data_IF_638317058123
#
_entry.id   IF_638317058123
#
_cell.length_a   1.000
_cell.length_b   1.000
_cell.length_c   1.000
_cell.angle_alpha   90.00
_cell.angle_beta   90.00
_cell.angle_gamma   90.00
#
_symmetry.space_group_name_H-M   'P 1'
#
loop_
_entity.id
_entity.type
_entity.pdbx_description
1 polymer ?
#
# COMPACT_ATOMS: atom_id res chain seq x y z
N UNK A 1 -37.17 34.05 35.64
CA UNK A 1 -37.00 34.15 36.85
C UNK A 1 -37.10 32.79 37.92
N UNK A 2 -35.78 32.48 38.23
CA UNK A 2 -35.73 31.36 39.48
C UNK A 2 -35.84 29.42 38.52
N UNK A 3 -34.63 29.01 38.76
CA UNK A 3 -33.95 27.84 39.09
C UNK A 3 -34.36 27.46 40.93
N UNK A 4 -33.99 25.94 41.34
CA UNK A 4 -33.01 25.38 41.09
C UNK A 4 -33.51 23.71 41.12
N UNK A 5 -33.03 22.41 41.38
CA UNK A 5 -33.23 21.77 42.07
C UNK A 5 -32.31 20.85 42.19
N UNK A 6 -31.23 20.84 43.13
CA UNK A 6 -29.99 19.99 43.45
C UNK A 6 -29.96 19.57 44.75
N UNK A 7 -29.51 18.09 44.68
CA UNK A 7 -28.78 17.34 45.66
C UNK A 7 -28.94 15.53 46.02
N UNK A 8 -28.04 14.94 45.78
CA UNK A 8 -27.17 14.16 46.82
C UNK A 8 -27.40 12.74 46.83
N UNK A 9 -26.90 11.82 47.56
CA UNK A 9 -25.88 11.43 48.07
C UNK A 9 -25.64 9.51 47.99
N UNK A 10 -24.42 9.64 47.28
CA UNK A 10 -23.36 9.43 49.04
C UNK A 10 -23.45 7.37 49.06
N UNK A 11 -22.26 6.75 48.77
CA UNK A 11 -21.75 5.56 49.23
C UNK A 11 -22.09 4.51 50.47
N UNK A 12 -21.67 2.98 50.33
CA UNK A 12 -21.91 2.59 51.56
C UNK A 12 -20.54 1.70 51.31
N UNK A 13 -19.95 1.41 52.06
CA UNK A 13 -19.03 0.41 51.96
C UNK A 13 -18.98 -0.83 53.29
N UNK A 14 -18.63 -1.72 53.66
CA UNK A 14 -17.65 -2.43 54.84
C UNK A 14 -19.17 -3.37 55.55
N UNK A 15 -18.70 -4.77 55.13
CA UNK A 15 -17.56 -5.98 55.69
C UNK A 15 -18.76 -6.33 57.15
N UNK A 16 -18.42 -7.21 57.70
CA UNK A 16 -17.92 -8.83 57.76
C UNK A 16 -18.84 -10.05 58.59
N UNK A 17 -18.20 -10.78 58.26
CA UNK A 17 -18.46 -12.32 59.66
C UNK A 17 -19.64 -12.54 60.50
N UNK A 18 -19.61 -13.90 60.75
CA UNK A 18 -19.59 -15.53 60.88
C UNK A 18 -20.70 -16.35 61.00
N UNK A 19 -20.30 -17.70 60.49
CA UNK A 19 -20.76 -18.87 61.54
C UNK A 19 -20.28 -20.12 60.51
N UNK A 20 -18.91 -20.82 61.35
CA UNK A 20 -18.40 -22.39 60.93
C UNK A 20 -19.91 -23.94 61.24
N UNK A 21 -19.33 -24.93 60.55
CA UNK A 21 -19.44 -26.02 61.25
C UNK A 21 -18.44 -26.81 60.45
N UNK A 22 -17.44 -27.55 60.96
CA UNK A 22 -16.74 -28.76 61.06
C UNK A 22 -17.15 -30.04 60.66
N UNK A 23 -16.55 -30.60 60.21
CA UNK A 23 -16.08 -32.26 60.45
C UNK A 23 -14.49 -32.84 59.87
N UNK A 24 -13.62 -33.53 61.14
CA UNK A 24 -12.23 -33.97 60.57
C UNK A 24 -11.96 -35.21 60.19
N UNK A 25 -11.32 -35.51 59.34
CA UNK A 25 -9.86 -36.95 59.18
C UNK A 25 -9.02 -36.74 58.31
N UNK A 26 -7.28 -36.51 58.69
CA UNK A 26 -6.92 -37.57 59.84
C UNK A 26 -6.37 -38.52 58.96
N UNK A 27 -4.97 -38.43 58.22
CA UNK A 27 -4.53 -39.50 57.86
C UNK A 27 -2.93 -38.92 58.04
N UNK A 28 -1.62 -39.83 58.77
CA UNK A 28 -0.88 -39.43 59.09
C UNK A 28 0.45 -39.94 57.67
N UNK A 29 1.66 -39.01 58.17
CA UNK A 29 2.92 -38.90 57.23
C UNK A 29 3.92 -39.83 57.96
N UNK A 30 4.10 -40.75 56.74
CA UNK A 30 5.04 -41.74 56.39
C UNK A 30 5.94 -41.56 55.15
N UNK A 31 7.02 -41.30 55.65
CA UNK A 31 8.28 -40.84 54.41
C UNK A 31 8.22 -42.67 54.04
N UNK A 32 8.64 -41.65 52.18
CA UNK A 32 8.99 -42.66 51.12
C UNK A 32 10.38 -42.06 50.69
N UNK A 33 10.71 -42.97 50.44
CA UNK A 33 12.22 -43.01 50.11
C UNK A 33 12.28 -42.59 48.31
N UNK A 34 12.97 -41.51 47.93
CA UNK A 34 12.69 -41.18 46.61
C UNK A 34 13.64 -42.24 45.37
N UNK A 35 13.83 -43.05 44.99
CA UNK A 35 13.90 -44.28 44.09
C UNK A 35 13.82 -43.11 42.69
N UNK A 36 15.27 -42.93 41.90
CA UNK A 36 15.63 -41.84 41.19
C UNK A 36 14.74 -42.66 39.80
N UNK A 37 13.72 -42.00 39.49
CA UNK A 37 12.93 -42.68 38.03
C UNK A 37 13.63 -41.98 37.15
N UNK A 38 14.17 -42.77 35.90
CA UNK A 38 14.20 -42.11 34.70
C UNK A 38 13.60 -41.44 33.98
N UNK A 39 13.88 -40.26 33.28
CA UNK A 39 12.81 -39.56 32.65
C UNK A 39 12.80 -40.17 31.05
N UNK A 40 11.18 -40.10 31.55
CA UNK A 40 10.25 -41.03 29.51
C UNK A 40 11.07 -39.48 28.89
N UNK A 41 10.68 -39.84 27.66
CA UNK A 41 11.51 -38.99 26.72
C UNK A 41 10.71 -37.70 26.26
N UNK A 42 10.68 -36.62 26.52
CA UNK A 42 9.53 -35.55 26.26
C UNK A 42 9.02 -36.18 25.31
N UNK A 43 7.06 -36.02 25.22
CA UNK A 43 6.90 -35.67 24.16
C UNK A 43 7.29 -34.39 23.30
N UNK A 44 7.48 -34.81 22.45
CA UNK A 44 7.30 -33.80 21.12
C UNK A 44 6.35 -33.20 20.77
N UNK A 45 6.60 -32.01 21.30
CA UNK A 45 5.45 -30.77 21.27
C UNK A 45 5.13 -30.65 19.60
N UNK A 46 3.69 -31.25 18.71
CA UNK A 46 3.90 -31.25 17.59
C UNK A 46 3.82 -29.47 17.44
N UNK A 47 5.26 -29.19 16.62
CA UNK A 47 5.12 -27.54 15.87
C UNK A 47 3.56 -27.04 15.35
N UNK A 48 3.22 -26.14 16.04
CA UNK A 48 1.90 -25.48 15.39
C UNK A 48 2.38 -24.44 14.11
N UNK A 49 1.83 -25.17 12.83
CA UNK A 49 2.75 -24.53 11.93
C UNK A 49 2.51 -23.03 11.84
N UNK A 50 3.49 -22.24 12.18
CA UNK A 50 3.46 -20.84 11.79
C UNK A 50 2.65 -20.21 10.79
N UNK A 51 1.51 -19.80 10.65
CA UNK A 51 0.88 -19.07 9.77
C UNK A 51 1.38 -17.82 9.66
N UNK A 52 1.98 -17.87 8.10
CA UNK A 52 3.13 -16.89 7.60
C UNK A 52 1.89 -15.89 7.05
N UNK A 53 1.36 -14.55 8.22
CA UNK A 53 0.35 -13.72 7.98
C UNK A 53 0.76 -13.03 6.83
N UNK A 54 0.22 -13.34 5.44
CA UNK A 54 -0.05 -12.32 4.21
C UNK A 54 -0.23 -10.90 4.87
N UNK A 55 0.70 -10.69 4.60
CA UNK A 55 0.26 -9.30 4.40
C UNK A 55 -0.43 -8.43 3.50
N UNK A 56 -1.68 -8.19 3.66
CA UNK A 56 -2.45 -7.37 2.59
C UNK A 56 -2.70 -6.27 2.78
N UNK A 57 -3.01 -5.70 1.76
CA UNK A 57 -3.51 -4.09 1.52
C UNK A 57 -4.92 -3.65 2.17
N UNK A 58 -5.04 -2.38 2.58
CA UNK A 58 -6.24 -1.56 2.39
C UNK A 58 -6.72 -1.42 1.15
N UNK A 59 -8.04 -1.58 0.76
CA UNK A 59 -8.25 -1.33 -0.15
C UNK A 59 -10.14 -0.56 -0.07
N UNK A 60 -10.19 0.98 -0.18
CA UNK A 60 -11.75 1.65 0.62
C UNK A 60 -11.91 2.87 -0.98
N UNK A 61 -12.73 2.79 -0.41
CA UNK A 61 -13.91 3.99 -1.45
C UNK A 61 -12.38 5.12 -1.47
N UNK A 62 -13.15 6.30 -2.48
CA UNK A 62 -11.83 7.13 -3.15
C UNK A 62 -10.63 6.43 -3.45
N UNK A 63 -10.57 4.91 -3.77
CA UNK A 63 -9.21 5.14 -4.15
C UNK A 63 -9.27 4.25 -5.36
N UNK A 64 -8.22 4.06 -5.95
CA UNK A 64 -8.54 3.84 -8.12
C UNK A 64 -7.24 2.71 -8.29
N UNK A 65 -7.41 2.24 -9.27
CA UNK A 65 -5.92 1.30 -9.86
C UNK A 65 -6.20 -0.23 -9.93
N UNK A 66 -5.55 -1.07 -10.22
CA UNK A 66 -5.67 -2.14 -10.93
C UNK A 66 -5.75 -3.38 -9.40
N UNK A 67 -5.62 -2.95 -7.94
CA UNK A 67 -6.06 -3.74 -6.77
C UNK A 67 -7.63 -2.92 -6.89
N UNK A 68 -7.97 -2.10 -7.17
CA UNK A 68 -9.68 -1.79 -7.25
C UNK A 68 -10.60 -2.87 -8.36
N UNK A 69 -9.48 -2.71 -9.13
CA UNK A 69 -9.95 -3.81 -10.57
C UNK A 69 -10.01 -5.13 -9.78
N UNK A 70 -8.96 -5.40 -8.77
CA UNK A 70 -8.87 -6.47 -8.66
C UNK A 70 -10.09 -6.75 -8.00
N UNK A 71 -10.42 -6.58 -6.74
CA UNK A 71 -11.47 -6.17 -6.01
C UNK A 71 -12.91 -6.46 -6.93
N UNK A 72 -12.83 -5.81 -7.80
CA UNK A 72 -14.15 -5.60 -8.25
C UNK A 72 -14.28 -7.01 -9.40
N UNK A 73 -13.04 -7.45 -9.57
CA UNK A 73 -13.31 -9.11 -10.59
C UNK A 73 -13.27 -9.71 -9.67
N UNK A 74 -12.75 -9.54 -8.19
CA UNK A 74 -13.09 -10.82 -7.51
C UNK A 74 -14.28 -10.95 -7.15
N UNK A 75 -15.07 -9.93 -6.77
CA UNK A 75 -16.54 -9.90 -6.50
C UNK A 75 -16.85 -10.31 -7.49
N UNK A 76 -17.46 -9.67 -8.98
CA UNK A 76 -18.06 -10.95 -10.20
C UNK A 76 -17.55 -11.58 -9.72
N UNK A 77 -16.55 -12.53 -10.05
CA UNK A 77 -16.37 -14.08 -9.64
C UNK A 77 -17.02 -14.86 -8.92
N UNK A 78 -17.23 -13.99 -7.02
CA UNK A 78 -17.82 -14.62 -6.29
C UNK A 78 -19.73 -14.07 -6.36
N UNK A 79 -19.87 -13.51 -7.72
CA UNK A 79 -21.40 -13.42 -8.07
C UNK A 79 -22.37 -12.01 -7.60
N UNK A 80 -20.76 -11.37 -7.25
CA UNK A 80 -21.70 -9.84 -6.91
C UNK A 80 -20.67 -8.66 -8.11
N UNK A 81 -21.77 -9.22 -8.99
CA UNK A 81 -21.68 -8.13 -10.17
C UNK A 81 -21.46 -6.80 -10.05
N UNK A 82 -20.04 -6.36 -10.43
CA UNK A 82 -19.79 -4.76 -10.41
C UNK A 82 -18.79 -4.22 -11.98
N UNK A 83 -19.18 -2.94 -11.95
CA UNK A 83 -18.06 -2.64 -13.27
C UNK A 83 -16.56 -2.73 -12.79
N UNK A 84 -15.85 -3.25 -13.28
CA UNK A 84 -14.03 -3.36 -13.32
C UNK A 84 -13.36 -2.28 -13.63
N UNK A 85 -14.16 -0.99 -13.20
CA UNK A 85 -13.51 0.20 -13.84
C UNK A 85 -12.48 0.55 -13.47
N UNK A 86 -11.87 0.21 -11.99
CA UNK A 86 -10.49 0.26 -11.29
C UNK A 86 -10.80 1.48 -10.61
N UNK A 87 -12.24 1.67 -10.33
CA UNK A 87 -12.64 3.18 -9.83
C UNK A 87 -13.49 2.43 -7.92
N UNK A 88 -13.07 2.82 -6.96
CA UNK A 88 -13.65 2.21 -5.65
C UNK A 88 -15.18 3.56 -5.44
N UNK A 89 -15.80 3.37 -6.15
CA UNK A 89 -17.08 4.30 -5.77
C UNK A 89 -17.99 3.98 -4.82
N UNK A 90 -19.26 4.69 -4.71
CA UNK A 90 -20.04 3.91 -4.00
C UNK A 90 -20.66 2.46 -4.10
N UNK A 91 -21.06 2.54 -5.73
CA UNK A 91 -21.27 1.30 -5.94
C UNK A 91 -20.67 -0.23 -5.79
N UNK A 92 -19.21 -0.11 -5.96
CA UNK A 92 -18.06 -1.21 -5.73
C UNK A 92 -18.20 -0.92 -4.11
N UNK A 93 -18.28 -0.09 -2.95
CA UNK A 93 -18.49 0.30 -1.61
C UNK A 93 -19.86 -0.73 -1.44
N UNK A 94 -20.55 -0.57 -1.81
CA UNK A 94 -22.32 -1.13 -1.64
C UNK A 94 -22.21 -3.04 -1.56
N UNK A 95 -20.89 -3.35 -2.91
CA UNK A 95 -20.68 -4.61 -3.09
C UNK A 95 -19.98 -5.40 -1.88
N UNK A 96 -18.79 -4.37 -1.91
CA UNK A 96 -17.74 -5.46 -0.54
C UNK A 96 -18.75 -5.19 0.58
N UNK A 97 -19.62 -4.33 0.98
CA UNK A 97 -20.24 -4.57 1.91
C UNK A 97 -21.29 -5.78 2.14
N UNK A 98 -21.96 -5.51 1.04
CA UNK A 98 -22.79 -7.15 0.64
C UNK A 98 -21.96 -8.41 1.00
N UNK A 99 -20.81 -8.71 0.37
CA UNK A 99 -19.54 -9.18 0.30
C UNK A 99 -19.41 -9.94 1.77
N UNK A 100 -19.00 -8.82 2.63
CA UNK A 100 -18.65 -8.47 4.16
C UNK A 100 -19.37 -9.45 4.78
N UNK A 101 -21.01 -8.79 4.86
CA UNK A 101 -22.32 -9.19 5.31
C UNK A 101 -22.73 -10.63 5.16
N UNK A 102 -22.41 -11.31 3.72
CA UNK A 102 -22.84 -12.76 3.73
C UNK A 102 -21.26 -14.00 3.87
N UNK A 103 -20.37 -13.03 4.64
CA UNK A 103 -19.75 -13.85 4.97
C UNK A 103 -19.30 -13.54 6.56
N UNK A 104 -19.71 -13.11 7.11
CA UNK A 104 -20.19 -12.81 8.59
C UNK A 104 -18.96 -11.82 8.86
N UNK A 105 -18.05 -10.96 8.26
CA UNK A 105 -17.34 -9.59 8.45
C UNK A 105 -17.83 -8.80 8.84
N UNK A 106 -17.36 -7.99 9.41
CA UNK A 106 -18.12 -6.42 9.62
C UNK A 106 -17.91 -5.43 8.31
N UNK A 107 -19.26 -5.09 7.83
CA UNK A 107 -19.62 -4.96 6.84
C UNK A 107 -18.87 -3.01 6.58
N UNK A 108 -18.31 -2.77 6.79
CA UNK A 108 -17.69 -1.45 6.64
C UNK A 108 -17.18 -0.97 5.37
N UNK A 109 -17.33 -1.97 4.40
CA UNK A 109 -17.15 -1.25 3.05
C UNK A 109 -15.52 -1.40 2.64
N UNK A 110 -14.22 -1.98 4.07
CA UNK A 110 -12.98 -1.61 3.53
C UNK A 110 -12.56 -2.87 3.20
N UNK A 111 -11.53 -3.53 2.33
CA UNK A 111 -11.48 -4.32 1.68
C UNK A 111 -9.49 -4.54 2.96
N UNK A 112 -10.09 -4.77 3.86
CA UNK A 112 -9.32 -5.16 4.86
C UNK A 112 -8.54 -6.78 4.61
N UNK A 113 -7.56 -7.18 5.40
CA UNK A 113 -6.58 -8.51 5.42
C UNK A 113 -8.06 -9.76 5.63
N UNK A 114 -8.80 -9.64 6.83
CA UNK A 114 -10.12 -10.14 6.30
C UNK A 114 -10.58 -10.39 5.43
N UNK A 115 -11.68 -9.37 4.36
CA UNK A 115 -12.00 -8.79 3.55
C UNK A 115 -11.00 -10.30 2.61
N UNK A 116 -9.80 -9.77 2.33
CA UNK A 116 -9.00 -10.18 1.14
C UNK A 116 -9.06 -12.12 1.63
N UNK A 117 -8.64 -12.42 2.77
CA UNK A 117 -8.39 -13.90 2.43
C UNK A 117 -10.09 -14.49 2.50
N UNK A 118 -10.77 -13.89 2.33
CA UNK A 118 -12.42 -14.49 2.04
C UNK A 118 -12.48 -14.45 0.60
N UNK A 119 -11.96 -13.11 0.40
CA UNK A 119 -12.33 -12.77 -1.03
C UNK A 119 -11.35 -13.29 -2.24
N UNK A 120 -10.40 -13.93 -1.94
CA UNK A 120 -9.31 -14.28 -3.11
C UNK A 120 -9.64 -15.90 -3.24
N UNK A 121 -9.28 -16.54 -4.48
CA UNK A 121 -9.91 -17.64 -4.74
C UNK A 121 -8.35 -18.62 -5.09
N UNK A 122 -8.00 -19.70 -5.52
CA UNK A 122 -6.87 -20.63 -5.53
C UNK A 122 -7.44 -20.67 -7.08
N UNK A 123 -6.04 -20.14 -8.12
CA UNK A 123 -6.34 -20.20 -9.41
C UNK A 123 -5.47 -21.10 -10.02
N UNK A 124 -5.30 -21.65 -10.67
CA UNK A 124 -4.54 -22.62 -11.34
C UNK A 124 -4.89 -22.78 -13.17
N UNK A 125 -3.99 -23.74 -13.95
CA UNK A 125 -3.97 -23.95 -14.98
C UNK A 125 -5.14 -24.45 -15.61
N UNK A 126 -6.53 -24.20 -16.16
CA UNK A 126 -7.60 -24.71 -16.46
C UNK A 126 -8.77 -23.80 -15.98
N UNK A 127 -8.21 -22.94 -15.05
CA UNK A 127 -9.39 -22.17 -14.43
C UNK A 127 -9.39 -20.73 -15.26
N UNK A 128 -10.98 -20.31 -15.64
CA UNK A 128 -11.26 -19.37 -16.17
C UNK A 128 -12.24 -18.54 -15.60
N UNK A 129 -12.49 -17.53 -16.03
CA UNK A 129 -13.44 -16.35 -16.05
C UNK A 129 -12.58 -14.74 -15.13
N UNK A 130 -13.82 -14.51 -14.56
CA UNK A 130 -13.19 -12.75 -14.04
C UNK A 130 -12.00 -13.15 -13.30
N UNK A 131 -12.01 -14.01 -12.36
CA UNK A 131 -10.73 -14.31 -11.14
C UNK A 131 -8.73 -14.23 -12.02
N UNK A 132 -9.73 -14.66 -12.96
CA UNK A 132 -8.65 -14.80 -14.09
C UNK A 132 -7.81 -13.53 -14.47
N UNK A 133 -9.12 -13.01 -15.18
CA UNK A 133 -8.52 -11.70 -15.28
C UNK A 133 -8.06 -10.54 -14.26
N UNK A 134 -8.66 -10.70 -13.45
CA UNK A 134 -7.80 -10.09 -12.10
C UNK A 134 -6.38 -10.40 -11.76
N UNK A 135 -6.52 -11.75 -12.09
CA UNK A 135 -4.41 -12.21 -11.92
C UNK A 135 -3.94 -11.80 -13.37
N UNK A 136 -4.62 -11.80 -14.21
CA UNK A 136 -3.33 -11.67 -15.97
C UNK A 136 -3.31 -9.61 -15.63
N UNK A 137 -4.24 -9.17 -14.90
CA UNK A 137 -4.42 -7.59 -14.86
C UNK A 137 -3.09 -7.81 -13.72
N UNK A 138 -3.26 -8.04 -12.47
CA UNK A 138 -1.65 -8.10 -11.55
C UNK A 138 -0.60 -8.58 -11.87
N UNK A 139 -0.57 -9.57 -12.84
CA UNK A 139 0.70 -9.84 -13.82
C UNK A 139 1.29 -9.08 -14.04
N UNK A 140 0.41 -8.44 -15.54
CA UNK A 140 0.70 -7.42 -16.62
C UNK A 140 1.18 -6.16 -15.76
N UNK A 141 0.65 -5.53 -14.54
CA UNK A 141 0.54 -4.58 -13.41
C UNK A 141 2.50 -4.67 -12.89
N UNK A 142 2.39 -6.04 -12.29
CA UNK A 142 3.93 -6.23 -11.92
C UNK A 142 4.67 -6.22 -13.05
N UNK A 143 4.72 -6.35 -14.07
CA UNK A 143 5.59 -6.61 -15.02
C UNK A 143 5.49 -7.47 -15.94
N UNK A 144 4.83 -8.80 -15.68
CA UNK A 144 4.93 -9.79 -15.89
C UNK A 144 3.29 -9.78 -17.36
N UNK A 145 3.79 -9.35 -18.25
CA UNK A 145 2.48 -9.03 -19.46
C UNK A 145 1.91 -10.44 -19.66
N UNK A 146 0.84 -10.68 -20.04
CA UNK A 146 0.02 -11.31 -20.38
C UNK A 146 -1.38 -11.12 -20.82
N UNK A 147 -2.15 -11.74 -22.06
CA UNK A 147 -2.94 -11.04 -22.49
C UNK A 147 -4.51 -11.48 -21.19
N UNK A 148 -5.08 -10.37 -20.94
CA UNK A 148 -6.37 -10.43 -19.91
C UNK A 148 -7.40 -10.66 -20.98
N UNK A 149 -7.61 -12.16 -21.09
CA UNK A 149 -8.18 -13.02 -21.61
C UNK A 149 -9.36 -13.98 -20.79
N UNK A 150 -9.11 -13.89 -19.74
CA UNK A 150 -9.59 -14.91 -18.69
C UNK A 150 -9.40 -16.43 -18.58
N UNK A 151 -8.14 -16.47 -19.28
CA UNK A 151 -8.11 -17.95 -19.74
C UNK A 151 -6.50 -18.39 -18.93
N UNK A 152 -6.79 -19.18 -17.96
CA UNK A 152 -5.42 -19.77 -17.25
C UNK A 152 -4.73 -20.57 -18.30
N UNK A 153 -4.02 -19.99 -19.53
CA UNK A 153 -3.65 -20.79 -20.35
C UNK A 153 -2.01 -21.14 -19.87
N UNK A 154 -0.68 -21.88 -20.87
CA UNK A 154 0.17 -21.99 -20.43
C UNK A 154 0.92 -20.47 -20.60
N UNK A 155 1.09 -19.26 -21.03
CA UNK A 155 1.08 -18.26 -21.00
C UNK A 155 1.02 -17.66 -19.69
N UNK A 156 -0.22 -17.80 -19.11
CA UNK A 156 -0.10 -17.25 -17.38
C UNK A 156 0.29 -17.78 -16.63
N UNK A 157 0.37 -19.33 -17.35
CA UNK A 157 1.08 -20.05 -16.06
C UNK A 157 2.15 -20.07 -15.75
N UNK A 158 3.42 -19.70 -17.09
CA UNK A 158 4.79 -19.86 -16.87
C UNK A 158 5.03 -18.21 -16.41
N UNK A 159 4.20 -16.86 -16.59
CA UNK A 159 4.15 -15.59 -15.73
C UNK A 159 3.64 -16.04 -14.24
N UNK A 160 3.31 -16.91 -14.05
CA UNK A 160 2.90 -16.50 -12.49
C UNK A 160 4.17 -17.62 -11.80
N UNK A 161 4.43 -18.84 -12.13
CA UNK A 161 5.85 -19.42 -11.74
C UNK A 161 6.92 -18.39 -11.87
N UNK A 162 7.17 -17.42 -12.70
CA UNK A 162 8.19 -16.62 -12.74
C UNK A 162 8.39 -15.56 -12.00
N UNK A 163 7.04 -14.86 -11.52
CA UNK A 163 6.47 -13.73 -10.53
C UNK A 163 6.65 -14.56 -9.13
N UNK A 164 6.46 -15.97 -8.75
CA UNK A 164 6.10 -16.37 -7.92
C UNK A 164 8.21 -16.44 -7.68
N UNK A 165 8.81 -17.47 -8.00
CA UNK A 165 10.02 -17.14 -8.37
C UNK A 165 11.02 -16.12 -7.71
N UNK A 166 10.43 -14.60 -8.60
CA UNK A 166 11.52 -13.30 -8.05
C UNK A 166 10.35 -12.81 -6.90
N UNK A 167 9.51 -13.04 -6.44
CA UNK A 167 8.83 -13.05 -4.68
C UNK A 167 9.30 -14.45 -3.82
N UNK A 168 10.27 -14.88 -3.89
CA UNK A 168 10.67 -16.24 -3.61
C UNK A 168 9.77 -16.67 -2.80
N UNK A 169 8.51 -17.11 -3.43
CA UNK A 169 7.50 -17.94 -3.46
C UNK A 169 7.50 -19.30 -3.98
N UNK A 170 7.26 -20.21 -3.14
CA UNK A 170 6.58 -21.53 -4.16
C UNK A 170 6.60 -21.35 -5.44
N UNK A 171 7.25 -21.90 -6.39
CA UNK A 171 7.01 -21.58 -8.16
C UNK A 171 6.48 -22.47 -8.39
N UNK A 172 5.00 -23.03 -7.89
CA UNK A 172 4.24 -24.00 -7.87
C UNK A 172 3.33 -23.57 -9.24
N UNK A 173 3.27 -22.53 -9.70
CA UNK A 173 2.26 -21.95 -11.04
C UNK A 173 0.67 -21.94 -10.62
N UNK A 174 0.26 -22.10 -9.15
CA UNK A 174 -1.29 -22.16 -8.45
C UNK A 174 -0.79 -21.07 -7.36
N UNK A 175 -1.94 -19.99 -7.69
CA UNK A 175 -2.39 -18.61 -7.22
C UNK A 175 -3.15 -18.88 -6.03
N UNK A 176 -2.64 -19.40 -4.73
CA UNK A 176 -2.81 -19.18 -3.78
C UNK A 176 -3.02 -17.87 -2.31
N UNK A 177 -3.49 -17.60 -1.27
CA UNK A 177 -3.54 -16.51 -0.64
C UNK A 177 -2.27 -15.70 -0.86
N UNK A 178 -0.77 -16.15 -0.41
CA UNK A 178 0.49 -15.82 -0.50
C UNK A 178 0.84 -15.62 -2.12
N UNK A 179 0.38 -15.70 -3.07
CA UNK A 179 0.81 -15.56 -4.17
C UNK A 179 -0.06 -14.00 -4.45
N UNK A 180 -1.69 -14.58 -4.34
CA UNK A 180 -2.37 -12.99 -4.58
C UNK A 180 -2.04 -12.17 -3.28
N UNK A 181 -1.59 -12.03 -2.33
CA UNK A 181 -0.75 -11.13 -0.80
C UNK A 181 0.44 -10.41 -2.23
N UNK A 182 1.08 -11.09 -2.30
CA UNK A 182 2.82 -10.62 -3.08
C UNK A 182 2.20 -10.30 -4.06
N UNK A 183 1.12 -10.45 -5.32
CA UNK A 183 0.25 -9.46 -5.99
C UNK A 183 -0.29 -8.51 -6.30
N UNK A 184 -0.96 -8.22 -5.19
CA UNK A 184 -1.43 -7.26 -4.49
C UNK A 184 -1.34 -5.98 -3.54
N UNK A 185 0.10 -5.91 -3.83
CA UNK A 185 0.69 -5.21 -2.75
C UNK A 185 -0.01 -3.61 -2.45
N UNK A 186 -0.50 -3.43 -1.26
CA UNK A 186 -1.14 -2.03 -0.76
C UNK A 186 -0.56 -0.52 -1.34
N UNK A 187 -1.02 -0.43 -2.54
CA UNK A 187 -0.34 0.75 -3.56
C UNK A 187 -0.17 0.35 -4.56
N UNK A 188 -1.23 0.48 -5.26
CA UNK A 188 -1.74 0.23 -6.84
C UNK A 188 -0.22 0.59 -7.46
N UNK A 189 -0.15 0.27 -8.64
CA UNK A 189 0.78 0.72 -9.27
C UNK A 189 0.68 2.63 -9.63
N UNK A 190 1.06 3.54 -9.12
CA UNK A 190 1.08 4.99 -9.33
C UNK A 190 0.06 4.94 -10.45
N UNK A 191 -1.76 5.36 -10.28
CA UNK A 191 -2.38 5.13 -11.26
C UNK A 191 -1.62 6.27 -12.33
N UNK A 192 -2.02 5.64 -13.19
CA UNK A 192 -1.55 5.78 -14.42
C UNK A 192 -2.47 7.82 -15.00
N UNK A 193 -3.11 8.01 -13.87
CA UNK A 193 -4.31 9.06 -14.22
C UNK A 193 -3.43 10.31 -13.06
N UNK A 194 -3.77 11.48 -14.20
CA UNK A 194 -3.15 12.96 -13.33
C UNK A 194 -3.99 12.97 -12.06
N UNK A 195 -3.28 13.66 -11.03
CA UNK A 195 -4.09 14.05 -9.26
C UNK A 195 -4.36 15.51 -9.52
N UNK A 196 -5.46 16.02 -8.44
CA UNK A 196 -5.96 17.18 -8.24
C UNK A 196 -4.61 17.70 -7.22
N UNK A 197 -4.59 19.01 -7.33
CA UNK A 197 -3.88 19.46 -6.25
C UNK A 197 -3.69 18.80 -4.81
N UNK A 198 -5.15 18.77 -4.18
CA UNK A 198 -5.99 17.86 -3.16
C UNK A 198 -5.00 16.71 -3.15
N UNK A 199 -5.70 15.94 -4.04
CA UNK A 199 -4.76 14.35 -3.97
C UNK A 199 -3.51 14.55 -3.73
N UNK A 200 -2.88 15.00 -4.75
CA UNK A 200 -1.38 15.18 -4.32
C UNK A 200 -0.58 16.00 -3.22
N UNK A 201 -1.17 16.68 -2.18
CA UNK A 201 -0.99 17.28 -1.33
C UNK A 201 -1.18 16.84 -0.07
N UNK A 202 -2.00 15.95 -0.32
CA UNK A 202 -2.32 15.18 0.42
C UNK A 202 -1.42 13.27 0.98
N UNK A 203 -0.87 13.11 -0.16
CA UNK A 203 -0.14 12.03 -0.10
C UNK A 203 1.23 12.26 -0.06
N UNK A 204 2.07 13.61 -0.23
CA UNK A 204 2.86 14.10 -0.38
C UNK A 204 2.91 14.47 1.51
N UNK A 205 2.01 15.32 1.94
CA UNK A 205 1.34 15.18 3.73
C UNK A 205 1.99 13.91 4.28
N UNK A 206 1.14 13.02 3.75
CA UNK A 206 0.98 11.45 4.76
C UNK A 206 2.87 10.88 4.46
N UNK A 207 3.36 11.28 3.61
CA UNK A 207 4.90 11.13 3.30
C UNK A 207 5.99 11.78 4.21
N UNK A 208 5.75 12.61 4.74
CA UNK A 208 6.05 13.86 5.43
C UNK A 208 7.14 14.90 4.15
N UNK A 209 6.57 14.95 3.26
CA UNK A 209 6.87 15.75 2.26
C UNK A 209 6.34 16.89 2.35
N UNK A 210 7.05 18.12 1.94
CA UNK A 210 6.38 19.84 2.10
C UNK A 210 6.01 20.21 1.26
N UNK A 211 5.52 21.30 0.45
CA UNK A 211 5.40 21.92 -0.66
C UNK A 211 5.50 23.95 0.10
N UNK A 212 6.71 24.22 -0.83
CA UNK A 212 6.26 25.60 -0.17
C UNK A 212 5.76 26.52 -2.24
N UNK A 213 4.95 28.18 -1.73
CA UNK A 213 5.13 28.34 -2.47
C UNK A 213 5.24 29.87 -2.88
N UNK A 214 5.62 30.47 -3.51
CA UNK A 214 6.27 32.20 -3.42
C UNK A 214 4.84 32.91 -3.28
N UNK A 215 3.71 32.45 -4.33
CA UNK A 215 2.52 33.29 -4.28
C UNK A 215 0.81 32.69 -3.37
N UNK A 216 2.17 31.69 -2.22
CA UNK A 216 1.03 31.16 -1.46
C UNK A 216 -0.08 30.38 -2.33
N UNK A 217 -0.42 30.16 -3.11
CA UNK A 217 -1.40 29.47 -4.05
C UNK A 217 -0.85 28.28 -4.88
N UNK A 218 -2.48 27.67 -5.33
CA UNK A 218 -2.36 26.42 -5.77
C UNK A 218 -3.20 26.79 -7.31
N UNK A 219 -3.29 27.58 -8.20
CA UNK A 219 -4.09 27.89 -9.22
C UNK A 219 -2.56 27.28 -10.29
N UNK A 220 -2.69 26.54 -10.91
CA UNK A 220 -2.08 26.29 -11.83
C UNK A 220 -1.75 27.40 -12.97
N UNK A 221 -2.27 28.34 -13.38
CA UNK A 221 -2.47 29.19 -14.49
C UNK A 221 -1.60 30.70 -14.19
N UNK A 222 -1.33 30.42 -12.27
CA UNK A 222 -0.01 31.58 -12.20
C UNK A 222 1.24 30.99 -11.77
N UNK A 223 2.12 31.76 -12.53
CA UNK A 223 3.51 31.46 -12.04
C UNK A 223 4.38 31.60 -10.97
N UNK A 224 3.56 32.28 -10.22
CA UNK A 224 3.65 32.45 -8.64
C UNK A 224 3.27 31.24 -7.52
N UNK A 225 2.62 30.02 -7.96
CA UNK A 225 2.00 29.41 -7.24
C UNK A 225 3.13 28.13 -7.62
N UNK A 226 2.52 27.23 -7.02
CA UNK A 226 3.36 25.81 -6.47
C UNK A 226 1.88 24.91 -7.01
N UNK A 227 1.62 24.28 -8.03
CA UNK A 227 0.39 23.88 -8.38
C UNK A 227 0.78 22.43 -8.70
N UNK A 228 -0.15 21.58 -7.71
CA UNK A 228 0.07 20.07 -7.67
C UNK A 228 -1.32 19.44 -8.89
N UNK A 229 -1.87 20.50 -9.32
CA UNK A 229 -3.51 20.06 -10.49
C UNK A 229 -2.70 19.34 -11.65
N UNK A 230 -3.29 18.61 -12.12
CA UNK A 230 -2.95 17.52 -13.17
C UNK A 230 -1.29 16.87 -13.01
N UNK A 231 -0.59 16.85 -12.31
CA UNK A 231 0.36 16.03 -11.64
C UNK A 231 0.28 14.72 -11.90
N UNK A 232 1.11 13.98 -12.26
CA UNK A 232 1.19 12.94 -12.59
C UNK A 232 1.32 11.87 -11.49
N UNK A 233 0.48 10.65 -11.03
CA UNK A 233 0.62 10.19 -9.86
C UNK A 233 1.95 9.45 -9.90
N UNK A 234 2.79 8.84 -11.15
CA UNK A 234 4.09 8.31 -10.92
C UNK A 234 5.04 9.54 -10.37
N UNK A 235 4.87 10.73 -10.84
CA UNK A 235 5.64 11.91 -10.57
C UNK A 235 5.53 11.93 -8.79
N UNK A 236 4.34 11.87 -8.31
CA UNK A 236 4.48 12.13 -6.96
C UNK A 236 4.71 10.65 -6.12
N UNK A 237 4.31 9.61 -6.78
CA UNK A 237 4.70 7.94 -5.80
C UNK A 237 6.42 8.63 -6.32
N UNK A 238 7.32 8.69 -6.92
CA UNK A 238 8.26 8.94 -7.45
C UNK A 238 9.05 9.76 -6.37
N UNK A 239 8.48 11.11 -6.15
CA UNK A 239 9.13 11.69 -5.11
C UNK A 239 9.25 11.59 -3.66
N UNK A 240 8.07 10.46 -3.26
CA UNK A 240 7.59 9.60 -2.39
C UNK A 240 9.03 8.89 -1.72
N UNK A 241 9.09 7.83 -3.02
CA UNK A 241 10.16 7.13 -3.45
C UNK A 241 11.52 7.40 -2.72
N UNK A 242 11.37 8.45 -3.74
CA UNK A 242 13.29 9.87 -3.30
C UNK A 242 13.07 10.06 -1.96
N UNK A 243 11.87 10.18 -0.99
CA UNK A 243 12.06 10.60 0.33
C UNK A 243 12.26 9.14 1.35
N UNK A 244 11.95 8.52 0.64
CA UNK A 244 11.43 7.37 1.47
C UNK A 244 13.08 6.52 1.50
N UNK A 245 13.88 6.87 0.07
CA UNK A 245 14.96 5.82 0.05
C UNK A 245 16.10 6.82 0.94
N UNK A 246 15.99 7.94 0.41
CA UNK A 246 17.10 8.78 0.69
C UNK A 246 17.09 9.50 2.34
N UNK A 247 15.85 9.22 2.65
CA UNK A 247 15.73 9.84 4.48
C UNK A 247 15.67 11.27 4.34
N UNK A 248 16.11 11.71 2.95
CA UNK A 248 16.19 13.46 3.24
C UNK A 248 15.08 14.20 3.42
N UNK A 249 15.20 15.20 3.85
CA UNK A 249 13.88 16.42 3.81
C UNK A 249 13.54 16.69 2.72
N UNK A 250 12.61 16.81 1.83
CA UNK A 250 11.91 16.89 0.64
C UNK A 250 11.29 17.87 1.05
N UNK A 251 11.47 19.20 -0.06
CA UNK A 251 10.50 20.19 -0.02
C UNK A 251 10.32 20.35 -1.41
N UNK A 252 8.78 20.23 -1.92
CA UNK A 252 8.23 20.48 -3.42
C UNK A 252 8.38 22.07 -3.56
N UNK A 253 9.13 22.77 -4.73
CA UNK A 253 9.46 24.40 -5.02
C UNK A 253 8.93 24.68 -6.09
N UNK A 254 8.10 23.67 -7.04
CA UNK A 254 7.62 23.92 -8.17
C UNK A 254 6.88 22.41 -8.90
N UNK A 255 5.68 23.28 -9.72
CA UNK A 255 4.97 21.81 -9.86
C UNK A 255 4.61 21.72 -11.44
N UNK A 256 3.35 21.97 -11.46
CA UNK A 256 2.62 22.07 -12.94
C UNK A 256 2.07 23.61 -13.21
N UNK A 257 2.37 24.43 -12.57
CA UNK A 257 2.37 25.72 -12.97
C UNK A 257 2.91 26.28 -14.05
N UNK A 258 2.49 27.25 -14.98
CA UNK A 258 2.98 27.88 -16.44
C UNK A 258 4.10 29.13 -15.60
N UNK A 259 4.71 28.88 -16.89
CA UNK A 259 5.85 29.24 -16.44
C UNK A 259 7.34 28.36 -17.28
N UNK A 260 6.90 27.13 -17.19
CA UNK A 260 7.81 26.09 -17.64
C UNK A 260 8.08 25.88 -19.09
N UNK A 261 8.93 25.58 -19.64
CA UNK A 261 9.10 24.74 -20.93
C UNK A 261 8.21 23.64 -21.53
N UNK A 262 7.32 24.04 -22.13
CA UNK A 262 6.57 22.70 -22.76
C UNK A 262 7.22 21.42 -23.35
N UNK A 263 6.34 20.35 -23.58
CA UNK A 263 6.89 19.24 -24.34
C UNK A 263 6.10 18.21 -23.61
N UNK A 264 6.87 16.81 -24.19
CA UNK A 264 5.83 15.72 -23.69
C UNK A 264 6.36 15.43 -22.27
N UNK A 265 7.32 15.38 -22.03
CA UNK A 265 8.24 15.46 -20.73
C UNK A 265 8.38 16.78 -19.62
N UNK A 266 7.21 17.23 -19.50
CA UNK A 266 6.99 18.72 -18.88
C UNK A 266 6.43 18.69 -17.59
N UNK A 267 6.47 19.90 -17.05
CA UNK A 267 5.75 20.36 -15.84
C UNK A 267 4.20 20.05 -16.16
N UNK A 268 4.00 20.77 -17.12
CA UNK A 268 2.16 20.97 -17.81
C UNK A 268 1.86 19.63 -18.12
N UNK A 269 2.79 18.53 -18.26
CA UNK A 269 2.13 17.41 -18.50
C UNK A 269 2.19 16.54 -17.29
N UNK A 270 2.52 17.33 -16.32
CA UNK A 270 2.59 16.83 -14.74
C UNK A 270 3.96 15.39 -14.61
N UNK A 271 5.11 15.23 -15.81
CA UNK A 271 6.26 14.31 -15.74
C UNK A 271 7.06 15.00 -14.80
N UNK A 272 7.22 16.61 -14.81
CA UNK A 272 8.03 17.02 -13.64
C UNK A 272 7.95 17.62 -12.34
N UNK A 273 9.06 17.74 -11.80
CA UNK A 273 8.69 18.76 -10.22
C UNK A 273 10.22 19.54 -9.62
N UNK A 274 9.86 20.24 -9.11
CA UNK A 274 10.83 21.44 -8.80
C UNK A 274 11.45 20.52 -6.92
N UNK A 275 12.21 20.08 -6.99
CA UNK A 275 12.41 19.90 -5.05
C UNK A 275 13.85 20.73 -4.95
N UNK A 276 13.24 21.08 -3.47
CA UNK A 276 14.30 22.40 -3.27
C UNK A 276 15.70 21.48 -2.96
N UNK A 277 16.70 21.76 -3.78
CA UNK A 277 18.25 21.88 -3.23
C UNK A 277 18.92 21.17 -1.65
N UNK A 278 19.05 20.88 -1.92
CA UNK A 278 19.70 20.21 0.06
C UNK A 278 21.05 19.36 -0.29
N UNK A 279 21.86 19.24 0.72
CA UNK A 279 23.10 18.56 0.45
C UNK A 279 22.75 17.07 0.84
N UNK A 280 21.82 16.49 1.20
CA UNK A 280 21.09 15.03 1.58
C UNK A 280 20.96 14.89 -0.08
N UNK A 281 20.21 15.41 -0.24
CA UNK A 281 19.42 14.72 -1.78
C UNK A 281 20.23 15.03 -3.16
N UNK A 282 21.26 15.87 -3.07
CA UNK A 282 22.60 16.26 -3.95
C UNK A 282 23.29 14.67 -3.81
N UNK A 283 23.85 14.24 -2.54
CA UNK A 283 24.09 13.10 -2.49
C UNK A 283 23.83 11.92 -2.64
N UNK A 284 22.49 11.85 -2.54
CA UNK A 284 21.70 10.46 -2.61
C UNK A 284 21.71 10.38 -4.31
N UNK A 285 21.48 11.61 -5.09
CA UNK A 285 21.03 11.79 -6.25
C UNK A 285 22.85 11.16 -6.75
N UNK A 286 23.35 11.82 -6.68
CA UNK A 286 24.62 11.32 -7.37
C UNK A 286 25.59 10.52 -6.72
N UNK A 287 25.19 9.40 -5.49
CA UNK A 287 25.59 8.22 -5.09
C UNK A 287 24.71 7.43 -6.24
N UNK A 288 23.45 7.27 -6.53
CA UNK A 288 22.42 6.38 -7.13
C UNK A 288 21.87 6.66 -8.20
N UNK A 289 22.64 7.62 -9.42
CA UNK A 289 22.01 7.83 -10.71
C UNK A 289 23.87 8.02 -11.18
N UNK A 290 23.78 7.92 -12.34
CA UNK A 290 24.83 8.20 -13.29
C UNK A 290 24.86 9.40 -13.99
N UNK A 291 25.51 10.53 -14.06
CA UNK A 291 25.79 11.85 -14.90
C UNK A 291 26.03 11.36 -16.43
N UNK A 292 24.72 12.39 -16.75
CA UNK A 292 24.70 12.04 -18.27
C UNK A 292 25.02 12.66 -19.21
N UNK A 293 24.91 13.63 -19.15
CA UNK A 293 24.75 14.71 -20.49
C UNK A 293 24.61 16.38 -19.82
N UNK A 294 24.89 17.32 -20.18
CA UNK A 294 24.48 18.68 -19.79
C UNK A 294 23.35 19.71 -20.86
N UNK A 295 22.32 20.00 -20.12
CA UNK A 295 21.19 21.31 -21.14
C UNK A 295 21.63 21.97 -21.68
N UNK A 296 21.12 22.57 -22.70
CA UNK A 296 21.17 23.83 -22.85
C UNK A 296 21.24 24.62 -22.22
N UNK A 297 20.69 25.02 -21.53
CA UNK A 297 20.42 26.10 -20.07
C UNK A 297 21.83 25.97 -19.34
N UNK A 298 22.83 24.69 -19.49
CA UNK A 298 23.78 24.23 -18.71
C UNK A 298 23.54 23.54 -17.39
N UNK A 299 22.32 22.72 -17.32
CA UNK A 299 22.22 22.04 -16.02
C UNK A 299 22.76 20.50 -16.26
N UNK A 300 23.13 19.72 -15.40
CA UNK A 300 23.87 18.70 -15.39
C UNK A 300 22.98 17.54 -14.92
N UNK A 301 22.40 16.69 -15.99
CA UNK A 301 21.41 15.90 -16.13
C UNK A 301 22.04 14.45 -15.37
N UNK A 302 21.51 14.12 -14.50
CA UNK A 302 21.84 12.58 -13.43
C UNK A 302 20.70 11.44 -14.04
N UNK A 303 20.88 10.40 -14.62
CA UNK A 303 19.97 9.53 -15.05
C UNK A 303 19.92 8.57 -13.97
N UNK A 304 18.31 7.77 -14.29
CA UNK A 304 18.69 6.20 -14.15
C UNK A 304 17.58 5.62 -14.75
N UNK A 305 18.30 4.50 -15.09
CA UNK A 305 17.64 3.88 -15.70
C UNK A 305 17.24 2.14 -15.28
N UNK A 306 16.34 1.66 -15.70
CA UNK A 306 15.50 -0.09 -15.65
C UNK A 306 15.25 -0.17 -16.72
N UNK A 307 16.18 -1.82 -16.74
CA UNK A 307 15.61 -2.46 -18.01
C UNK A 307 15.97 -1.77 -19.42
N UNK A 308 17.42 -0.76 -19.50
CA UNK A 308 17.86 -0.01 -20.52
C UNK A 308 17.00 0.79 -20.67
N UNK A 309 15.82 1.23 -19.92
CA UNK A 309 15.11 2.63 -20.37
C UNK A 309 15.15 3.49 -19.44
N UNK A 310 15.43 5.06 -19.75
CA UNK A 310 15.38 6.14 -18.34
C UNK A 310 14.27 5.90 -17.88
N UNK A 311 14.22 5.97 -16.66
CA UNK A 311 12.81 5.74 -15.70
C UNK A 311 13.15 7.27 -14.63
N UNK A 312 14.50 8.07 -14.58
CA UNK A 312 14.26 9.09 -14.15
C UNK A 312 15.55 9.90 -14.82
N UNK A 313 15.34 11.56 -14.84
CA UNK A 313 16.05 12.26 -15.02
C UNK A 313 16.20 13.49 -13.49
N UNK A 314 17.37 14.02 -12.73
CA UNK A 314 17.57 14.80 -12.37
C UNK A 314 18.25 15.68 -12.87
N UNK A 315 17.79 16.58 -13.46
CA UNK A 315 18.32 17.63 -13.46
C UNK A 315 19.02 19.00 -12.69
N UNK A 316 19.98 19.52 -12.45
CA UNK A 316 20.91 20.21 -11.27
C UNK A 316 20.91 21.48 -12.22
N UNK A 317 19.82 22.36 -11.36
CA UNK A 317 19.48 23.95 -11.63
C UNK A 317 19.79 24.71 -10.61
N UNK A 318 21.15 24.76 -10.48
CA UNK A 318 21.96 25.04 -9.18
C UNK A 318 21.32 26.80 -9.01
N UNK A 319 21.80 27.20 -10.18
CA UNK A 319 21.26 28.66 -9.90
C UNK A 319 19.75 28.79 -9.30
N UNK A 320 18.97 28.27 -9.61
CA UNK A 320 17.52 28.35 -9.38
C UNK A 320 17.43 27.49 -7.74
N UNK A 321 18.75 26.89 -7.65
CA UNK A 321 18.32 26.25 -6.00
C UNK A 321 16.86 25.24 -5.80
N UNK A 322 17.63 24.59 -7.07
CA UNK A 322 16.60 23.28 -7.24
C UNK A 322 17.01 21.89 -7.72
N UNK A 323 16.35 21.06 -8.04
CA UNK A 323 16.34 19.92 -9.00
C UNK A 323 15.36 20.02 -9.69
N UNK A 324 15.35 19.82 -10.82
CA UNK A 324 14.11 19.59 -11.83
C UNK A 324 14.66 18.17 -12.40
N UNK A 325 13.38 17.44 -11.58
CA UNK A 325 13.11 15.95 -11.46
C UNK A 325 12.25 15.10 -12.49
N UNK A 326 12.20 14.66 -13.49
CA UNK A 326 11.63 14.01 -14.59
C UNK A 326 10.93 12.57 -14.14
N UNK A 327 9.89 12.08 -14.47
CA UNK A 327 9.55 10.55 -13.99
C UNK A 327 8.71 10.22 -14.86
N UNK A 328 9.23 8.99 -15.86
CA UNK A 328 8.84 8.67 -17.26
C UNK A 328 7.90 7.52 -17.03
#
# INVERSE_FOLDING_TARGET
MRTPTQKSRRSRAASVVLLATTLAAGVTAAGATAAAATPAPAAVQAGTAATVQVSWPTVKSGQRGVDVATVQLLLTARGYKVTADGIFGSGTAAKVKAFQKAKHLTADGIVGANTWNKLVMTLKSGSKGAGVKALQRQLTDNGYTVTVDGVFGSGTAAKVKAFQKAKHLTANGTVDAPTWAALVRGGGKPSSGKLSDSQAAAKLKAAGITRTSSGNCTNRNNKKCTSLQDIRTRTIDGVIALKKNSHCSIVITGGTEVGHAGGTYSHWNGYKVDVARNSCVTNYIHKHSKKHHKRGDGAWVWRVTSGGKTVIDYADEYWANHWDITYY
#
